data_IF_065728127879
#
_entry.id   IF_065728127879
#
_cell.length_a   1.000
_cell.length_b   1.000
_cell.length_c   1.000
_cell.angle_alpha   90.00
_cell.angle_beta   90.00
_cell.angle_gamma   90.00
#
_symmetry.space_group_name_H-M   'P 1'
#
loop_
_entity.id
_entity.type
_entity.pdbx_description
1 polymer ?
#
# COMPACT_ATOMS: atom_id res chain seq x y z
N UNK A 1 9.75 -6.89 -3.75
CA UNK A 1 8.84 -6.53 -3.47
C UNK A 1 7.67 -6.03 -4.26
N UNK A 2 8.10 -5.61 -5.40
CA UNK A 2 6.92 -5.32 -6.65
C UNK A 2 6.08 -6.95 -7.12
N UNK A 3 7.37 -7.94 -7.07
CA UNK A 3 6.51 -9.59 -7.26
C UNK A 3 5.98 -9.71 -6.22
N UNK A 4 5.77 -9.54 -5.17
CA UNK A 4 4.49 -9.96 -3.92
C UNK A 4 3.43 -8.80 -4.17
N UNK A 5 3.61 -7.94 -4.59
CA UNK A 5 2.65 -6.85 -5.03
C UNK A 5 1.37 -7.35 -5.94
N UNK A 6 2.29 -7.86 -6.47
CA UNK A 6 1.68 -8.18 -8.49
C UNK A 6 1.17 -9.98 -7.73
N UNK A 7 1.50 -10.51 -7.47
CA UNK A 7 0.87 -12.23 -6.86
C UNK A 7 -0.17 -11.94 -6.08
N UNK A 8 -0.03 -10.97 -4.95
CA UNK A 8 -1.01 -11.01 -3.80
C UNK A 8 -2.39 -10.10 -4.37
N UNK A 9 -2.00 -9.37 -5.49
CA UNK A 9 -3.23 -9.03 -5.96
C UNK A 9 -3.53 -9.62 -6.72
N UNK A 10 -3.41 -10.43 -8.04
CA UNK A 10 -3.80 -11.41 -9.05
C UNK A 10 -4.13 -11.79 -8.20
N UNK A 11 -3.61 -12.72 -7.39
CA UNK A 11 -4.24 -14.46 -7.06
C UNK A 11 -4.61 -14.19 -5.83
N UNK A 12 -4.27 -13.61 -5.14
CA UNK A 12 -4.94 -12.97 -3.64
C UNK A 12 -6.23 -11.97 -3.44
N UNK A 13 -7.18 -12.16 -4.54
CA UNK A 13 -8.45 -11.43 -4.67
C UNK A 13 -9.51 -11.71 -4.52
N UNK A 14 -10.58 -11.32 -4.43
CA UNK A 14 -11.93 -11.26 -4.11
C UNK A 14 -12.67 -10.35 -5.35
N UNK A 15 -13.33 -10.59 -6.57
CA UNK A 15 -13.14 -9.93 -7.44
C UNK A 15 -14.90 -9.45 -6.79
N UNK A 16 -15.42 -8.34 -6.89
CA UNK A 16 -17.22 -7.67 -6.67
C UNK A 16 -17.36 -7.29 -7.78
N UNK A 17 -18.25 -8.03 -8.71
CA UNK A 17 -18.87 -7.03 -9.90
C UNK A 17 -19.71 -6.36 -9.40
N UNK A 18 -19.85 -5.21 -10.24
CA UNK A 18 -20.31 -4.16 -10.07
C UNK A 18 -21.30 -3.85 -11.62
N UNK A 19 -22.65 -3.25 -11.78
CA UNK A 19 -22.72 -3.06 -12.74
C UNK A 19 -22.14 -2.33 -14.06
N UNK A 20 -22.26 -2.47 -14.84
CA UNK A 20 -21.75 -1.67 -15.99
C UNK A 20 -19.97 -2.35 -16.25
N UNK A 21 -19.90 -3.45 -16.08
CA UNK A 21 -18.72 -4.76 -16.48
C UNK A 21 -17.34 -4.26 -15.47
N UNK A 22 -17.73 -3.30 -14.72
CA UNK A 22 -16.57 -3.27 -13.85
C UNK A 22 -16.45 -3.87 -12.59
N UNK A 23 -15.19 -3.82 -11.73
CA UNK A 23 -15.46 -4.46 -10.41
C UNK A 23 -14.63 -3.82 -9.62
N UNK A 24 -14.81 -3.72 -8.09
CA UNK A 24 -13.84 -3.60 -7.24
C UNK A 24 -13.77 -5.13 -6.80
N UNK A 25 -12.38 -4.82 -6.12
CA UNK A 25 -11.76 -6.08 -5.23
C UNK A 25 -11.40 -5.93 -3.60
N UNK A 26 -11.68 -6.97 -3.08
CA UNK A 26 -10.76 -7.34 -1.75
C UNK A 26 -9.23 -7.94 -1.98
N UNK A 27 -8.45 -7.52 -1.53
CA UNK A 27 -6.92 -8.00 -1.55
C UNK A 27 -6.05 -7.49 -0.70
N UNK A 28 -4.82 -8.36 -0.96
CA UNK A 28 -3.90 -8.02 0.45
C UNK A 28 -2.94 -7.20 -0.46
N UNK A 29 -3.05 -6.86 -1.35
CA UNK A 29 -1.41 -6.25 -1.71
C UNK A 29 -0.98 -5.25 -1.70
N UNK A 30 -2.18 -3.83 -1.25
CA UNK A 30 -1.42 -3.19 -0.52
C UNK A 30 -0.85 -3.51 1.13
N UNK A 31 -0.92 -4.71 1.56
CA UNK A 31 0.15 -4.97 2.87
C UNK A 31 0.98 -4.80 2.23
N UNK A 32 1.58 -5.77 1.37
CA UNK A 32 3.08 -5.86 0.26
C UNK A 32 3.62 -3.94 0.17
N UNK A 33 2.82 -3.46 -0.56
CA UNK A 33 2.94 -2.26 -0.82
C UNK A 33 4.06 -1.71 0.37
N UNK A 34 3.19 -1.65 1.79
CA UNK A 34 3.49 -0.63 2.53
C UNK A 34 3.99 -1.67 3.38
N UNK A 35 4.36 -2.86 3.55
CA UNK A 35 5.61 -3.44 3.86
C UNK A 35 6.91 -3.64 3.36
N UNK A 36 6.86 -2.85 2.39
CA UNK A 36 8.19 -2.90 1.26
C UNK A 36 8.31 -1.12 2.00
N UNK A 37 7.69 -0.59 1.59
CA UNK A 37 7.57 1.31 2.44
C UNK A 37 8.52 1.05 3.71
N UNK A 38 7.82 0.04 4.48
CA UNK A 38 9.04 0.29 5.80
C UNK A 38 9.98 -0.42 5.74
N UNK A 39 10.21 -1.33 4.91
CA UNK A 39 11.91 -2.06 4.29
C UNK A 39 12.48 -1.22 4.13
N UNK A 40 12.42 -0.66 2.87
CA UNK A 40 13.68 -0.44 2.04
C UNK A 40 13.06 1.21 1.36
N UNK A 41 12.08 2.04 2.83
CA UNK A 41 12.13 3.06 2.26
C UNK A 41 10.64 3.48 1.18
N UNK A 42 10.14 4.73 1.26
CA UNK A 42 8.54 5.17 0.57
C UNK A 42 8.62 5.09 -0.66
N UNK A 43 9.95 5.77 -1.27
CA UNK A 43 10.00 5.80 -2.78
C UNK A 43 9.94 4.33 -3.14
N UNK A 44 11.13 3.88 -2.69
CA UNK A 44 10.95 1.78 -3.47
C UNK A 44 10.12 0.93 -3.32
N UNK A 45 9.54 1.73 -2.01
CA UNK A 45 8.29 0.75 -1.33
C UNK A 45 6.67 1.49 -2.09
N UNK A 46 6.42 2.47 -2.43
CA UNK A 46 5.85 3.06 -3.20
C UNK A 46 6.26 2.50 -4.91
N UNK A 47 7.63 2.46 -5.09
CA UNK A 47 7.72 1.74 -6.69
C UNK A 47 7.12 0.17 -6.94
N UNK A 48 7.25 -0.18 -6.32
CA UNK A 48 7.24 -1.77 -5.89
C UNK A 48 5.76 -1.63 -5.85
N UNK A 49 4.77 -1.06 -5.25
CA UNK A 49 2.91 -1.22 -4.70
C UNK A 49 2.39 -0.85 -6.36
N UNK A 50 3.45 0.28 -6.70
CA UNK A 50 2.61 1.09 -8.60
C UNK A 50 3.01 -0.17 -9.20
N UNK A 51 4.30 -0.33 -9.65
CA UNK A 51 4.76 -1.35 -10.52
C UNK A 51 4.21 -2.98 -10.27
N UNK A 52 3.81 -3.75 -9.24
CA UNK A 52 3.46 -4.65 -9.39
C UNK A 52 2.00 -4.69 -9.64
N UNK A 53 1.27 -4.07 -8.44
CA UNK A 53 -0.01 -3.76 -8.46
C UNK A 53 -0.74 -3.36 -10.35
N UNK A 54 -0.11 -2.17 -10.94
CA UNK A 54 0.11 -1.70 -12.18
C UNK A 54 -0.52 -2.68 -12.89
N UNK A 55 0.99 -3.17 -13.44
CA UNK A 55 1.51 -4.47 -14.03
C UNK A 55 -0.22 -5.26 -14.17
N UNK A 56 -0.47 -5.80 -12.69
CA UNK A 56 -1.73 -6.31 -12.78
C UNK A 56 -2.91 -6.26 -13.28
N UNK A 57 -3.32 -4.93 -13.14
CA UNK A 57 -4.52 -4.28 -13.35
C UNK A 57 -4.02 -4.07 -15.25
N UNK A 58 -2.65 -3.86 -15.90
CA UNK A 58 -2.35 -4.13 -17.21
C UNK A 58 -2.73 -5.35 -17.66
N UNK A 59 -2.89 -6.27 -17.24
CA UNK A 59 -2.80 -7.66 -17.48
C UNK A 59 -4.42 -8.24 -17.15
N UNK A 60 -5.00 -7.77 -16.31
CA UNK A 60 -6.58 -7.84 -15.91
C UNK A 60 -7.76 -7.00 -17.06
N UNK A 61 -8.43 -7.88 -17.99
CA UNK A 61 -9.10 -6.87 -19.17
C UNK A 61 -10.22 -6.10 -18.26
N UNK A 62 -10.80 -6.17 -17.39
CA UNK A 62 -11.44 -5.39 -15.85
C UNK A 62 -11.30 -4.51 -15.50
N UNK A 63 -9.78 -4.21 -15.09
CA UNK A 63 -8.91 -3.43 -14.33
C UNK A 63 -7.65 -2.34 -15.11
N UNK A 64 -7.71 -2.82 -16.98
CA UNK A 64 -6.68 -2.37 -17.35
C UNK A 64 -6.65 -0.52 -17.57
N UNK A 65 -8.16 -0.12 -17.82
CA UNK A 65 -8.22 1.42 -17.61
C UNK A 65 -7.86 1.86 -16.61
N UNK A 66 -8.26 1.28 -15.47
CA UNK A 66 -7.67 1.81 -14.34
C UNK A 66 -6.15 1.77 -13.77
N UNK A 67 -5.21 1.49 -14.99
CA UNK A 67 -3.86 1.04 -14.52
C UNK A 67 -3.32 2.50 -14.04
N UNK A 68 -3.28 3.54 -14.85
CA UNK A 68 -2.91 4.90 -14.15
C UNK A 68 -2.89 5.53 -12.62
N UNK A 69 -4.33 5.26 -12.69
CA UNK A 69 -4.35 6.01 -11.67
C UNK A 69 -4.08 4.72 -10.19
N UNK A 70 -4.05 3.31 -10.67
CA UNK A 70 -3.54 2.57 -9.38
C UNK A 70 -1.92 3.07 -9.14
N UNK A 71 -1.25 3.16 -10.44
CA UNK A 71 0.50 3.54 -10.22
C UNK A 71 0.64 4.42 -9.29
N UNK A 72 -0.31 5.19 -9.54
CA UNK A 72 -0.36 6.92 -8.96
C UNK A 72 -0.49 6.62 -7.42
N UNK A 73 -1.69 6.03 -7.22
CA UNK A 73 -2.10 5.80 -6.25
C UNK A 73 -1.59 5.09 -4.62
N UNK A 74 -1.26 3.71 -5.31
CA UNK A 74 0.16 3.03 -5.06
C UNK A 74 1.26 3.49 -4.88
N UNK A 75 1.74 3.94 -5.61
CA UNK A 75 3.01 5.31 -5.36
C UNK A 75 3.09 5.99 -4.06
N UNK A 76 2.23 6.96 -3.29
CA UNK A 76 1.26 7.43 -2.92
C UNK A 76 1.81 6.85 -1.56
N UNK A 77 0.72 5.27 -1.50
CA UNK A 77 0.16 4.94 -0.33
C UNK A 77 2.18 4.77 0.11
N UNK A 78 3.20 4.29 -0.46
CA UNK A 78 4.39 3.62 -0.07
C UNK A 78 5.49 5.54 0.21
N UNK A 79 5.36 6.02 -0.39
CA UNK A 79 5.62 7.49 -0.07
C UNK A 79 5.07 7.71 1.21
N UNK A 80 3.59 8.33 1.98
CA UNK A 80 3.41 8.21 2.83
C UNK A 80 3.57 7.50 4.00
N UNK A 81 3.66 6.15 3.86
CA UNK A 81 3.97 5.12 4.74
C UNK A 81 5.52 5.58 5.32
N UNK A 82 6.17 5.39 4.20
CA UNK A 82 7.92 5.91 4.17
C UNK A 82 8.11 7.09 4.85
N UNK A 83 7.74 7.96 4.74
CA UNK A 83 7.55 9.35 5.03
C UNK A 83 7.28 9.36 6.66
N UNK A 84 6.37 8.80 7.16
CA UNK A 84 5.93 8.76 8.53
C UNK A 84 7.15 7.70 9.13
N UNK A 85 7.40 6.87 9.11
CA UNK A 85 8.33 5.68 9.24
C UNK A 85 9.76 6.50 9.47
N UNK A 86 10.21 6.41 8.37
CA UNK A 86 11.84 6.84 8.51
C UNK A 86 12.04 8.57 8.40
N UNK A 87 10.74 9.11 8.19
CA UNK A 87 11.49 10.90 8.18
C UNK A 87 11.05 11.28 9.84
N UNK A 88 9.83 10.54 9.93
CA UNK A 88 9.10 11.22 11.09
C UNK A 88 9.31 10.49 12.29
N UNK A 89 9.21 9.50 12.53
CA UNK A 89 9.16 8.33 13.39
C UNK A 89 11.20 7.84 13.04
N UNK A 90 11.71 7.80 12.34
CA UNK A 90 13.28 7.21 12.46
C UNK A 90 13.24 5.50 12.54
N UNK A 91 12.29 5.16 12.48
CA UNK A 91 12.32 3.53 13.11
C UNK A 91 13.65 2.99 13.14
N UNK A 92 14.79 2.90 11.72
CA UNK A 92 15.13 2.48 11.68
C UNK A 92 16.99 2.82 12.42
N UNK A 93 16.23 3.89 13.90
CA UNK A 93 17.16 4.54 14.31
C UNK A 93 16.98 3.99 16.00
N UNK A 94 15.85 2.93 15.80
CA UNK A 94 15.48 3.14 17.47
C UNK A 94 15.27 1.13 17.30
N UNK A 95 16.35 0.87 18.36
CA UNK A 95 16.27 -0.60 18.71
C UNK A 95 14.95 -0.82 20.05
N UNK A 96 14.35 -0.40 20.24
CA UNK A 96 13.43 -0.28 21.26
C UNK A 96 12.08 -1.01 20.31
N UNK A 97 11.75 -1.97 20.40
CA UNK A 97 10.48 -3.51 20.07
C UNK A 97 8.96 -2.25 20.20
N UNK A 98 8.86 -1.87 21.00
CA UNK A 98 7.55 -1.29 20.99
C UNK A 98 7.46 -0.11 20.54
N UNK A 99 8.29 0.90 20.70
CA UNK A 99 8.75 1.92 19.98
C UNK A 99 8.00 1.83 18.26
N UNK A 100 9.00 1.12 17.65
CA UNK A 100 9.06 0.37 16.54
C UNK A 100 7.69 -0.23 15.96
N UNK A 101 7.35 -0.73 16.64
CA UNK A 101 5.73 -1.46 16.86
C UNK A 101 4.74 -0.49 16.28
N UNK A 102 5.08 0.10 17.55
CA UNK A 102 3.58 1.51 17.53
C UNK A 102 4.02 2.37 16.25
N UNK A 103 4.86 3.10 15.72
CA UNK A 103 5.33 3.70 14.63
C UNK A 103 4.91 2.92 13.03
N UNK A 104 5.68 1.67 13.09
CA UNK A 104 4.99 0.85 11.92
C UNK A 104 3.34 0.90 11.84
N UNK A 105 2.72 0.92 12.47
CA UNK A 105 1.54 0.69 12.67
C UNK A 105 1.00 1.61 12.20
N UNK A 106 1.15 3.17 13.13
CA UNK A 106 0.98 4.78 12.54
C UNK A 106 1.17 4.73 11.54
N UNK A 107 2.43 4.48 10.72
CA UNK A 107 2.92 4.99 9.48
C UNK A 107 2.23 3.67 8.21
N UNK A 108 1.94 2.50 8.80
CA UNK A 108 0.88 2.09 7.94
C UNK A 108 -0.51 2.58 7.66
N UNK A 109 -0.94 3.14 8.98
CA UNK A 109 -2.73 3.23 8.87
C UNK A 109 -2.62 5.01 8.40
N UNK A 110 -1.30 5.78 8.48
CA UNK A 110 -1.37 7.19 7.56
C UNK A 110 -1.20 6.84 6.29
N UNK A 111 -0.38 5.80 5.77
CA UNK A 111 -0.63 5.25 3.94
C UNK A 111 -1.69 5.04 3.71
N UNK A 112 -2.53 3.73 4.11
CA UNK A 112 -3.81 3.51 4.08
C UNK A 112 -4.59 4.85 3.74
N UNK A 113 -5.30 4.96 4.96
CA UNK A 113 -5.96 6.30 5.05
C UNK A 113 -6.20 7.24 4.14
N UNK A 114 -4.93 7.17 4.01
CA UNK A 114 -4.98 7.98 2.59
C UNK A 114 -5.62 7.63 1.48
N UNK A 115 -5.01 6.50 0.88
CA UNK A 115 -5.74 5.41 0.12
C UNK A 115 -7.50 5.70 -0.22
N UNK A 116 -8.02 5.93 1.73
CA UNK A 116 -8.94 4.75 1.87
C UNK A 116 -9.96 6.23 1.28
N UNK A 117 -9.59 7.51 1.22
CA UNK A 117 -9.95 8.81 1.01
C UNK A 117 -9.35 9.34 -0.63
N UNK A 118 -8.09 8.76 -1.12
CA UNK A 118 -7.79 9.48 -2.57
C UNK A 118 -8.72 8.46 -3.69
N UNK A 119 -8.57 7.17 -2.75
CA UNK A 119 -9.10 5.91 -4.19
C UNK A 119 -10.34 5.90 -4.67
N UNK A 120 -11.76 6.41 -3.84
CA UNK A 120 -13.19 6.41 -4.62
C UNK A 120 -12.61 7.98 -5.23
N UNK A 121 -12.39 9.32 -4.36
CA UNK A 121 -12.45 10.86 -5.15
C UNK A 121 -11.73 10.70 -6.63
N UNK A 122 -10.68 10.00 -6.68
CA UNK A 122 -9.71 10.53 -7.57
C UNK A 122 -10.90 9.31 -8.34
N UNK A 123 -10.79 7.50 -8.42
CA UNK A 123 -11.89 6.96 -9.06
C UNK A 123 -12.77 7.39 -9.56
N UNK A 124 -13.89 8.34 -8.87
CA UNK A 124 -14.95 8.88 -9.20
C UNK A 124 -14.75 9.85 -10.50
N UNK A 125 -13.22 10.90 -10.11
CA UNK A 125 -13.45 11.94 -11.45
C UNK A 125 -12.85 11.18 -12.46
N UNK A 126 -11.73 10.37 -12.37
CA UNK A 126 -11.41 9.83 -13.30
C UNK A 126 -12.11 8.64 -14.06
N UNK A 127 -12.76 8.04 -13.38
CA UNK A 127 -14.42 7.50 -14.44
C UNK A 127 -14.97 8.33 -15.05
N UNK A 128 -15.49 9.53 -14.67
CA UNK A 128 -16.53 10.45 -15.08
C UNK A 128 -15.74 11.32 -16.43
N UNK A 129 -14.56 11.87 -16.14
CA UNK A 129 -14.02 12.57 -16.93
C UNK A 129 -13.28 12.25 -17.83
N UNK A 130 -12.11 11.48 -17.31
CA UNK A 130 -11.59 10.48 -18.25
C UNK A 130 -11.78 9.33 -18.61
N UNK A 131 -12.64 8.43 -18.82
CA UNK A 131 -13.49 7.48 -18.92
C UNK A 131 -14.43 7.69 -19.79
N UNK A 132 -15.27 9.02 -19.47
CA UNK A 132 -16.71 9.60 -19.92
C UNK A 132 -17.82 8.28 -19.07
N UNK A 133 -17.66 7.74 -18.47
CA UNK A 133 -18.75 7.32 -17.37
C UNK A 133 -19.97 8.02 -17.17
N UNK A 134 -21.23 7.63 -17.16
CA UNK A 134 -22.13 8.02 -16.50
C UNK A 134 -22.07 8.61 -14.97
N UNK A 135 -22.22 9.36 -14.53
CA UNK A 135 -22.41 10.50 -13.66
C UNK A 135 -22.73 9.21 -12.45
N UNK A 136 -23.72 8.68 -12.48
CA UNK A 136 -24.41 7.74 -11.34
C UNK A 136 -23.82 6.20 -11.14
N UNK A 137 -22.65 5.89 -12.27
CA UNK A 137 -22.19 4.81 -12.54
C UNK A 137 -21.21 5.10 -11.71
N UNK A 138 -19.90 6.29 -11.80
CA UNK A 138 -19.32 6.86 -11.40
C UNK A 138 -19.30 6.96 -10.17
N UNK A 139 -20.44 7.41 -9.71
CA UNK A 139 -20.55 7.85 -8.08
C UNK A 139 -21.07 5.83 -7.39
N UNK A 140 -21.79 5.23 -8.06
CA UNK A 140 -21.81 4.00 -7.59
C UNK A 140 -20.67 3.30 -7.14
N UNK A 141 -19.43 3.00 -8.14
CA UNK A 141 -18.36 2.87 -8.28
C UNK A 141 -17.54 3.37 -7.29
N UNK A 142 -17.69 4.29 -6.79
CA UNK A 142 -17.01 5.32 -6.17
C UNK A 142 -17.45 4.96 -4.46
N UNK A 143 -18.89 4.69 -4.12
CA UNK A 143 -18.88 4.38 -2.92
C UNK A 143 -19.14 2.78 -2.73
N UNK A 144 -18.69 2.14 -3.76
CA UNK A 144 -18.37 0.55 -3.61
C UNK A 144 -16.89 0.49 -3.15
N UNK A 145 -15.54 1.36 -3.98
CA UNK A 145 -14.66 1.27 -3.99
C UNK A 145 -13.84 2.01 -2.74
N UNK A 146 -14.78 3.07 -1.70
CA UNK A 146 -14.94 3.52 -0.34
C UNK A 146 -14.49 1.82 0.85
N UNK A 147 -15.60 1.42 0.17
CA UNK A 147 -15.90 -0.02 1.44
C UNK A 147 -15.28 -0.64 1.31
N UNK A 148 -14.47 -1.19 -0.19
CA UNK A 148 -13.62 -2.39 -0.41
C UNK A 148 -12.32 -1.76 0.33
N UNK A 149 -11.89 -0.67 0.06
CA UNK A 149 -10.42 0.16 0.28
C UNK A 149 -10.63 -0.21 1.63
N UNK A 150 -11.71 0.71 2.17
CA UNK A 150 -11.64 0.61 4.09
C UNK A 150 -10.98 -0.64 4.34
N UNK A 151 -11.86 -2.12 3.77
CA UNK A 151 -11.79 -3.25 4.46
C UNK A 151 -10.58 -3.64 4.23
N UNK A 152 -9.71 -3.50 2.56
CA UNK A 152 -8.34 -3.59 2.25
C UNK A 152 -7.42 -3.00 3.37
N UNK A 153 -7.65 -1.63 3.87
CA UNK A 153 -7.29 -0.78 4.82
C UNK A 153 -6.83 -1.81 5.92
N UNK A 154 -7.72 -1.70 6.70
CA UNK A 154 -7.79 -2.95 8.43
C UNK A 154 -7.15 -3.61 7.88
N UNK A 155 -7.58 -4.76 6.95
CA UNK A 155 -6.65 -6.43 6.77
C UNK A 155 -5.20 -6.06 6.25
N UNK A 156 -5.13 -4.80 6.03
CA UNK A 156 -3.24 -4.49 5.40
C UNK A 156 -2.65 -4.14 6.42
N UNK A 157 -2.97 -3.19 7.47
CA UNK A 157 -3.02 -2.88 8.63
C UNK A 157 -2.47 -4.35 9.75
N UNK A 158 -3.26 -5.40 9.74
CA UNK A 158 -2.76 -6.21 10.53
C UNK A 158 -2.13 -6.65 10.34
N UNK A 159 -2.42 -7.58 9.28
CA UNK A 159 -1.07 -8.32 8.46
C UNK A 159 0.56 -7.55 8.41
N UNK A 160 0.89 -6.25 8.48
CA UNK A 160 1.76 -5.61 7.90
C UNK A 160 2.10 -5.63 9.17
N UNK A 161 1.54 -5.54 10.68
CA UNK A 161 1.92 -5.57 11.46
C UNK A 161 2.36 -6.73 12.07
N UNK A 162 2.18 -7.96 12.11
CA UNK A 162 2.07 -9.39 12.14
C UNK A 162 3.63 -9.34 11.35
N UNK A 163 3.64 -9.31 10.01
CA UNK A 163 4.82 -9.65 9.31
C UNK A 163 5.87 -8.68 9.57
N UNK A 164 6.13 -7.46 9.37
CA UNK A 164 6.59 -6.69 9.55
C UNK A 164 7.94 -6.82 11.17
N UNK A 165 6.68 -7.28 12.31
CA UNK A 165 7.46 -7.26 13.47
C UNK A 165 7.96 -8.54 13.84
N UNK A 166 7.36 -9.71 12.70
CA UNK A 166 8.35 -10.89 12.59
C UNK A 166 9.60 -10.96 11.90
N UNK A 167 9.79 -10.61 10.58
CA UNK A 167 10.59 -10.01 9.76
C UNK A 167 11.69 -9.12 10.20
N UNK A 168 11.23 -8.35 10.58
CA UNK A 168 12.52 -7.40 11.26
C UNK A 168 13.97 -7.51 11.79
N UNK A 169 13.74 -8.34 12.99
CA UNK A 169 14.51 -8.77 13.83
C UNK A 169 15.33 -10.04 12.92
N UNK A 170 14.71 -10.43 12.02
CA UNK A 170 15.31 -11.70 11.24
C UNK A 170 16.27 -11.03 10.22
N UNK A 171 16.29 -10.11 9.46
CA UNK A 171 16.61 -9.13 8.68
C UNK A 171 17.86 -8.23 9.48
N UNK A 172 17.38 -7.96 10.52
CA UNK A 172 18.65 -7.32 11.30
C UNK A 172 20.01 -8.29 12.10
N UNK A 173 19.29 -9.37 11.82
CA UNK A 173 20.36 -10.29 11.99
C UNK A 173 21.13 -11.19 10.77
N UNK A 174 20.69 -10.90 10.00
CA UNK A 174 21.10 -11.38 8.39
C UNK A 174 22.04 -10.28 8.25
N UNK A 175 22.17 -9.13 8.67
CA UNK A 175 22.47 -7.80 8.31
C UNK A 175 21.92 -7.08 6.69
N UNK A 176 20.64 -7.90 6.55
CA UNK A 176 20.07 -7.15 5.11
C UNK A 176 19.68 -5.78 5.92
N UNK A 177 19.12 -5.88 7.13
CA UNK A 177 18.75 -4.15 7.56
C UNK A 177 19.11 -3.90 8.76
N UNK A 178 20.13 -2.29 8.03
CA UNK A 178 20.66 -1.42 9.33
C UNK A 178 20.11 -0.56 10.05
N UNK A 179 20.42 -1.10 11.63
CA UNK A 179 19.91 -0.05 12.35
C UNK A 179 21.25 1.22 12.64
N UNK A 180 20.67 2.32 12.04
CA UNK A 180 21.28 3.70 12.09
C UNK A 180 22.10 4.58 13.36
N UNK A 181 21.19 4.19 14.45
CA UNK A 181 21.36 4.59 15.85
C UNK A 181 22.47 3.49 16.88
N UNK A 182 23.01 2.43 15.71
CA UNK A 182 24.20 1.96 16.57
C UNK A 182 25.63 2.35 15.83
N UNK A 183 25.83 2.99 15.27
CA UNK A 183 26.38 3.55 14.56
C UNK A 183 26.97 4.62 14.77
N UNK A 184 26.08 5.26 15.48
CA UNK A 184 26.42 6.62 16.14
C UNK A 184 27.43 6.35 17.56
N UNK A 185 26.50 5.41 18.29
CA UNK A 185 27.18 4.98 19.79
C UNK A 185 28.81 4.20 19.50
N UNK A 186 28.68 3.76 18.59
CA UNK A 186 30.32 2.93 18.47
C UNK A 186 31.58 4.09 18.12
N UNK A 187 30.98 5.28 17.66
CA UNK A 187 31.84 6.36 16.96
C UNK A 187 32.10 7.78 17.58
N UNK A 188 31.28 7.48 19.17
CA UNK A 188 31.27 8.56 20.00
C UNK A 188 32.29 7.88 20.76
#
# INVERSE_FOLDING_TARGET
MAALCYVSFTFLQIKIPVPGGDATSIHIGNAFCVLAALLIGGVYGGLSGAIGMGIADLMDPVYITGAPKTFVLKFCIGLITGLVAHKIAKINESTDRKYVFKWSVIASVAGLAFNVVADPIVGYFYKQYILGQPQELAQALAKMSAVATLFNAVVSVILVAVIYNAVRPVLIKSHLLTITGKKKEQAA
#
